data_IF_452886155056
#
_entry.id   IF_452886155056
#
_cell.length_a   1.000
_cell.length_b   1.000
_cell.length_c   1.000
_cell.angle_alpha   90.00
_cell.angle_beta   90.00
_cell.angle_gamma   90.00
#
_symmetry.space_group_name_H-M   'P 1'
#
loop_
_entity.id
_entity.type
_entity.pdbx_description
1 polymer ?
#
# COMPACT_ATOMS: atom_id res chain seq x y z
N UNK A 1 25.62 22.34 -14.22
CA UNK A 1 24.66 23.23 -13.57
C UNK A 1 24.69 22.13 -12.40
N UNK A 2 23.82 22.50 -10.78
CA UNK A 2 23.61 21.41 -10.11
C UNK A 2 22.23 20.72 -10.53
N UNK A 3 22.44 19.50 -10.58
CA UNK A 3 21.17 18.42 -11.03
C UNK A 3 20.26 18.81 -9.27
N UNK A 4 19.34 19.68 -10.00
CA UNK A 4 17.95 19.71 -8.97
C UNK A 4 17.22 18.49 -8.39
N UNK A 5 16.77 17.75 -9.22
CA UNK A 5 16.54 16.32 -8.85
C UNK A 5 17.62 15.43 -7.62
N UNK A 6 18.30 15.30 -7.94
CA UNK A 6 19.94 14.78 -7.25
C UNK A 6 19.94 14.84 -5.85
N UNK A 7 20.16 16.61 -5.83
CA UNK A 7 19.74 17.51 -4.43
C UNK A 7 18.80 16.88 -3.68
N UNK A 8 17.67 17.39 -4.25
CA UNK A 8 16.34 17.19 -3.56
C UNK A 8 16.18 15.37 -3.46
N UNK A 9 16.16 14.77 -4.00
CA UNK A 9 16.01 13.39 -3.66
C UNK A 9 16.69 12.87 -2.28
N UNK A 10 17.91 13.42 -2.25
CA UNK A 10 18.94 13.39 -1.64
C UNK A 10 18.98 13.89 0.16
N UNK A 11 18.20 14.84 -0.16
CA UNK A 11 17.61 15.39 1.34
C UNK A 11 16.15 14.87 1.89
N UNK A 12 15.08 14.69 0.68
CA UNK A 12 13.95 13.95 1.00
C UNK A 12 14.05 12.77 1.60
N UNK A 13 14.87 12.11 1.63
CA UNK A 13 15.19 10.35 2.02
C UNK A 13 15.19 10.66 3.71
N UNK A 14 15.84 12.19 4.28
CA UNK A 14 16.30 12.58 5.70
C UNK A 14 15.11 13.66 5.83
N UNK A 15 14.61 14.56 5.20
CA UNK A 15 13.96 15.03 5.88
C UNK A 15 13.37 15.77 4.69
N UNK A 16 11.99 15.04 4.76
CA UNK A 16 10.79 16.41 4.29
C UNK A 16 10.44 17.81 4.11
N UNK A 17 10.67 18.54 5.39
CA UNK A 17 10.44 19.93 5.07
C UNK A 17 12.21 20.43 5.33
N UNK A 18 13.21 19.68 5.03
CA UNK A 18 14.47 20.64 4.14
C UNK A 18 14.50 20.55 3.15
N UNK A 19 14.05 19.23 2.50
CA UNK A 19 13.85 18.91 0.56
C UNK A 19 12.63 20.41 0.56
N UNK A 20 11.44 20.95 1.26
CA UNK A 20 10.71 22.06 1.03
C UNK A 20 11.19 22.42 0.74
N UNK A 21 12.35 23.62 1.99
CA UNK A 21 12.55 24.52 1.71
C UNK A 21 13.99 24.92 0.99
N UNK A 22 14.72 23.49 0.66
CA UNK A 22 15.43 23.36 -0.62
C UNK A 22 14.85 24.29 -1.77
N UNK A 23 13.85 23.75 -2.27
CA UNK A 23 12.97 23.31 -3.29
C UNK A 23 12.22 25.33 -3.61
N UNK A 24 11.63 25.26 -2.52
CA UNK A 24 11.06 27.13 -2.04
C UNK A 24 12.08 27.89 -1.94
N UNK A 25 13.16 27.85 -1.60
CA UNK A 25 14.50 28.34 -1.79
C UNK A 25 14.84 28.95 -2.99
N UNK A 26 15.16 27.85 -3.72
CA UNK A 26 15.74 27.30 -5.40
C UNK A 26 14.75 28.55 -6.08
N UNK A 27 13.39 28.10 -5.67
CA UNK A 27 12.70 28.98 -6.68
C UNK A 27 12.86 30.46 -6.10
N UNK A 28 12.61 31.03 -5.22
CA UNK A 28 12.52 32.09 -4.76
C UNK A 28 14.07 33.20 -5.38
N UNK A 29 15.41 31.92 -5.40
CA UNK A 29 16.42 32.99 -5.45
C UNK A 29 16.57 33.00 -7.24
N UNK A 30 16.29 31.81 -8.52
CA UNK A 30 16.70 31.67 -9.20
C UNK A 30 15.34 32.03 -10.45
N UNK A 31 14.01 31.98 -9.70
CA UNK A 31 13.01 31.98 -10.69
C UNK A 31 12.92 30.63 -11.42
N UNK A 32 13.29 29.71 -11.58
CA UNK A 32 13.49 28.42 -12.14
C UNK A 32 12.09 27.51 -11.89
N UNK A 33 11.13 27.24 -12.60
CA UNK A 33 9.79 27.18 -12.01
C UNK A 33 10.14 25.48 -11.83
N UNK A 34 10.69 24.84 -12.58
CA UNK A 34 11.03 23.56 -11.74
C UNK A 34 11.34 23.36 -10.57
N UNK A 35 11.74 24.10 -9.81
CA UNK A 35 11.85 24.02 -8.00
C UNK A 35 10.17 23.74 -7.62
N UNK A 36 9.38 24.23 -8.69
CA UNK A 36 7.94 23.99 -8.21
C UNK A 36 7.92 22.56 -8.05
N UNK A 37 7.78 21.79 -9.19
CA UNK A 37 7.65 20.51 -9.25
C UNK A 37 8.26 19.64 -8.17
N UNK A 38 9.36 20.13 -7.59
CA UNK A 38 9.90 19.37 -6.58
C UNK A 38 8.87 19.94 -5.42
N UNK A 39 8.96 20.98 -4.85
CA UNK A 39 8.01 21.67 -3.92
C UNK A 39 6.52 20.90 -3.69
N UNK A 40 6.31 20.64 -5.19
CA UNK A 40 4.75 19.75 -5.25
C UNK A 40 5.06 18.41 -4.61
N UNK A 41 6.24 17.38 -4.97
CA UNK A 41 6.56 16.41 -4.64
C UNK A 41 6.88 15.84 -3.05
N UNK A 42 7.40 17.15 -2.22
CA UNK A 42 7.49 17.17 -1.08
C UNK A 42 6.45 17.66 -0.63
N UNK A 43 5.30 18.37 -0.67
CA UNK A 43 3.89 18.08 -0.64
C UNK A 43 3.16 17.12 -0.65
N UNK A 44 3.47 16.33 -1.81
CA UNK A 44 2.78 14.95 -2.11
C UNK A 44 3.19 13.87 -1.01
N UNK A 45 4.46 13.80 -0.70
CA UNK A 45 4.93 13.16 0.46
C UNK A 45 4.36 13.40 2.10
N UNK A 46 3.85 14.57 1.85
CA UNK A 46 3.46 15.17 3.04
C UNK A 46 1.90 14.73 3.27
N UNK A 47 1.34 14.36 2.35
CA UNK A 47 0.01 13.96 2.23
C UNK A 47 -0.75 15.45 2.23
N UNK A 48 -0.44 16.90 1.30
CA UNK A 48 -0.98 17.67 1.05
C UNK A 48 -1.11 17.51 -0.80
N UNK A 49 -2.09 16.67 -0.95
CA UNK A 49 -2.65 16.76 -2.12
C UNK A 49 -2.73 18.33 -3.00
N UNK A 50 -3.60 18.81 -2.77
CA UNK A 50 -4.15 20.07 -2.96
C UNK A 50 -3.08 20.75 -3.69
N UNK A 51 -2.43 21.49 -2.15
CA UNK A 51 -0.95 22.05 -2.63
C UNK A 51 0.01 21.53 -3.26
N UNK A 52 0.02 20.05 -3.41
CA UNK A 52 1.41 19.71 -4.77
C UNK A 52 0.62 19.67 -6.26
N UNK A 53 -1.09 19.48 -6.53
CA UNK A 53 -1.56 19.84 -7.54
C UNK A 53 -1.18 21.56 -7.76
N UNK A 54 -1.52 22.35 -6.94
CA UNK A 54 -1.31 23.50 -7.44
C UNK A 54 0.06 23.86 -7.77
N UNK A 55 0.78 23.16 -7.25
CA UNK A 55 2.38 23.93 -7.17
C UNK A 55 2.75 23.53 -8.80
N UNK A 56 2.68 22.14 -9.13
CA UNK A 56 2.51 21.71 -10.73
C UNK A 56 1.99 22.64 -11.55
N UNK A 57 0.42 23.16 -11.22
CA UNK A 57 -0.14 24.11 -12.16
C UNK A 57 0.62 25.16 -12.39
N UNK A 58 1.07 25.63 -11.87
CA UNK A 58 1.82 26.85 -11.17
C UNK A 58 2.85 26.48 -12.26
N UNK A 59 3.89 25.68 -11.87
CA UNK A 59 5.03 25.24 -12.33
C UNK A 59 4.87 25.35 -14.03
N UNK A 60 4.05 24.75 -14.62
CA UNK A 60 3.52 24.79 -15.83
C UNK A 60 2.70 26.19 -16.63
N UNK A 61 2.21 27.04 -15.57
CA UNK A 61 1.82 28.19 -16.32
C UNK A 61 3.38 29.01 -16.28
N UNK A 62 4.01 29.20 -15.92
CA UNK A 62 5.44 29.58 -16.03
C UNK A 62 6.04 29.05 -16.76
N UNK A 63 5.79 27.94 -17.45
CA UNK A 63 6.88 27.51 -18.36
C UNK A 63 7.49 26.30 -18.25
N UNK A 64 7.41 25.77 -17.15
CA UNK A 64 8.40 24.64 -17.06
C UNK A 64 7.75 23.40 -17.95
N UNK A 65 8.95 22.70 -18.77
CA UNK A 65 8.67 22.01 -19.54
C UNK A 65 8.95 20.38 -18.99
N UNK A 66 9.09 20.13 -17.96
CA UNK A 66 9.51 19.31 -17.22
C UNK A 66 8.15 18.30 -16.84
N UNK A 67 7.51 17.85 -18.09
CA UNK A 67 6.12 17.35 -17.74
C UNK A 67 5.69 16.14 -17.54
N UNK A 68 6.73 15.19 -17.50
CA UNK A 68 6.89 13.79 -16.79
C UNK A 68 6.28 13.44 -15.31
N UNK A 69 7.52 14.28 -14.96
CA UNK A 69 7.77 14.19 -13.48
C UNK A 69 6.62 15.16 -13.00
N UNK A 70 6.50 15.89 -13.78
CA UNK A 70 5.14 17.12 -13.19
C UNK A 70 3.74 16.54 -13.12
N UNK A 71 3.40 16.30 -14.36
CA UNK A 71 2.16 15.08 -14.51
C UNK A 71 2.46 13.09 -13.16
N UNK A 72 3.38 13.14 -13.10
CA UNK A 72 3.59 12.09 -12.23
C UNK A 72 3.03 12.52 -10.75
N UNK A 73 3.43 13.30 -10.35
CA UNK A 73 3.14 14.17 -8.88
C UNK A 73 1.88 14.50 -8.81
N UNK A 74 1.44 15.28 -9.98
CA UNK A 74 0.24 15.97 -9.86
C UNK A 74 -1.03 14.55 -10.03
N UNK A 75 -0.64 13.43 -10.85
CA UNK A 75 -1.89 12.17 -11.21
C UNK A 75 -1.78 11.10 -9.92
N UNK A 76 -0.42 11.41 -9.12
CA UNK A 76 -0.68 10.78 -7.64
C UNK A 76 -1.49 11.44 -6.87
N UNK A 77 -0.84 12.52 -6.50
CA UNK A 77 -2.18 13.25 -5.82
C UNK A 77 -3.34 13.22 -6.25
N UNK A 78 -3.61 13.40 -7.51
CA UNK A 78 -5.38 13.46 -7.50
C UNK A 78 -5.70 11.98 -7.45
N UNK A 79 -4.75 10.88 -7.78
CA UNK A 79 -5.16 9.62 -7.28
C UNK A 79 -5.37 9.25 -6.01
N UNK A 80 -4.44 9.99 -4.81
CA UNK A 80 -4.81 10.41 -3.24
C UNK A 80 -6.36 11.16 -2.63
N UNK A 81 -6.77 11.86 -3.67
CA UNK A 81 -7.35 12.31 -3.52
C UNK A 81 -9.07 11.77 -3.76
N UNK A 82 -9.00 10.95 -4.75
CA UNK A 82 -10.34 10.33 -5.41
C UNK A 82 -10.34 10.58 -6.63
N UNK A 83 -9.92 11.10 -7.39
CA UNK A 83 -10.22 12.08 -8.46
C UNK A 83 -9.53 11.22 -9.50
N UNK A 84 -9.89 9.75 -9.71
CA UNK A 84 -9.51 8.96 -10.57
C UNK A 84 -9.54 8.97 -12.26
N UNK A 85 -10.65 9.98 -12.93
CA UNK A 85 -10.50 10.57 -14.01
C UNK A 85 -9.15 11.47 -14.18
N UNK A 86 -9.24 12.20 -13.76
CA UNK A 86 -8.34 13.24 -13.79
C UNK A 86 -6.78 13.17 -13.42
N UNK A 87 -6.66 11.87 -12.55
CA UNK A 87 -5.42 11.22 -12.10
C UNK A 87 -4.97 10.45 -13.64
N UNK A 88 -5.98 9.70 -13.95
CA UNK A 88 -5.92 8.77 -15.26
C UNK A 88 -5.43 9.59 -16.37
N UNK A 89 -5.83 10.84 -16.45
CA UNK A 89 -5.80 12.06 -17.61
C UNK A 89 -3.67 12.50 -17.54
N UNK A 90 -3.46 12.47 -16.54
CA UNK A 90 -2.28 12.43 -16.02
C UNK A 90 -0.92 11.63 -16.26
N UNK A 91 -1.34 10.16 -16.52
CA UNK A 91 -0.49 9.84 -16.66
C UNK A 91 -0.70 9.25 -18.06
N UNK A 92 -1.65 8.99 -18.72
CA UNK A 92 -2.27 8.85 -20.05
C UNK A 92 -1.11 9.83 -20.85
N UNK A 93 -1.15 11.26 -20.15
CA UNK A 93 -0.22 12.15 -20.71
C UNK A 93 1.10 12.10 -20.49
N UNK A 94 1.35 11.36 -19.88
CA UNK A 94 2.88 10.62 -19.32
C UNK A 94 3.26 9.47 -20.79
N UNK A 95 2.20 8.47 -20.09
CA UNK A 95 2.46 7.43 -21.38
C UNK A 95 2.49 7.66 -23.17
N UNK A 96 1.46 8.73 -23.40
CA UNK A 96 1.49 9.10 -24.96
C UNK A 96 3.26 9.59 -25.25
N UNK A 97 3.37 10.46 -24.43
CA UNK A 97 4.82 11.09 -25.27
C UNK A 97 6.21 10.19 -24.96
N UNK A 98 6.21 9.32 -23.34
CA UNK A 98 6.67 8.47 -22.98
C UNK A 98 6.21 6.99 -22.82
N UNK A 99 6.41 6.14 -23.61
CA UNK A 99 4.88 5.00 -23.27
C UNK A 99 5.77 3.54 -22.31
N UNK A 100 7.42 3.63 -22.22
CA UNK A 100 8.02 2.97 -21.61
C UNK A 100 7.92 3.36 -19.98
N UNK A 101 7.60 4.54 -19.48
CA UNK A 101 7.52 4.80 -18.52
C UNK A 101 7.00 3.95 -17.56
N UNK A 102 7.58 3.92 -16.84
CA UNK A 102 6.92 2.45 -16.04
C UNK A 102 6.06 3.05 -14.91
N UNK A 103 7.01 3.74 -14.19
CA UNK A 103 5.72 4.68 -12.88
C UNK A 103 4.72 5.13 -13.40
N UNK A 104 4.27 5.43 -15.05
CA UNK A 104 2.93 6.27 -14.87
C UNK A 104 2.26 4.84 -15.33
N UNK A 105 2.59 3.95 -16.23
CA UNK A 105 1.81 2.68 -16.61
C UNK A 105 1.56 1.74 -15.18
N UNK A 106 2.61 1.81 -14.16
CA UNK A 106 1.77 1.10 -13.19
C UNK A 106 0.82 1.74 -12.26
N UNK A 107 0.36 3.10 -11.93
CA UNK A 107 -0.62 3.97 -11.95
C UNK A 107 -1.67 3.43 -12.85
N UNK A 108 -1.60 3.76 -13.78
CA UNK A 108 -2.83 3.04 -15.09
C UNK A 108 -3.31 1.83 -14.50
N UNK A 109 -2.34 0.97 -14.32
CA UNK A 109 -2.69 -0.48 -13.36
C UNK A 109 -3.12 -0.36 -12.42
N UNK A 110 -2.96 0.58 -11.46
CA UNK A 110 -4.10 0.30 -10.15
C UNK A 110 -4.72 1.11 -10.75
N UNK A 111 -5.04 2.13 -11.04
CA UNK A 111 -6.93 2.94 -11.57
C UNK A 111 -7.70 2.00 -12.10
N UNK A 112 -6.83 0.90 -12.75
CA UNK A 112 -7.74 -0.15 -13.60
C UNK A 112 -8.32 -1.20 -12.23
N UNK A 113 -7.75 -1.12 -11.71
CA UNK A 113 -7.63 -2.39 -10.44
C UNK A 113 -8.70 -1.56 -9.43
N UNK A 114 -8.65 -0.61 -9.16
CA UNK A 114 -9.30 0.42 -8.03
C UNK A 114 -10.90 0.57 -9.09
N UNK A 115 -10.82 0.63 -10.33
CA UNK A 115 -11.99 0.66 -10.78
C UNK A 115 -12.72 -0.44 -11.18
N UNK A 116 -12.02 -1.39 -11.05
CA UNK A 116 -12.59 -3.17 -11.03
C UNK A 116 -13.08 -3.54 -12.18
N UNK A 117 -11.37 -3.17 -13.09
CA UNK A 117 -11.05 -3.46 -14.49
C UNK A 117 -10.16 -4.35 -14.39
N UNK A 118 -10.40 -5.33 -13.93
CA UNK A 118 -9.58 -6.45 -13.71
C UNK A 118 -8.63 -6.71 -15.00
N UNK A 119 -9.14 -7.27 -15.49
CA UNK A 119 -8.78 -7.92 -16.95
C UNK A 119 -7.74 -6.90 -18.00
N UNK A 120 -8.05 -5.60 -17.48
CA UNK A 120 -7.85 -4.48 -18.55
C UNK A 120 -6.32 -4.06 -17.67
N UNK A 121 -6.28 -4.21 -16.42
CA UNK A 121 -5.04 -3.89 -15.43
C UNK A 121 -4.34 -5.06 -15.23
N UNK A 122 -4.49 -6.28 -15.44
CA UNK A 122 -3.58 -7.68 -15.76
C UNK A 122 -3.27 -7.37 -17.62
N UNK A 123 -3.78 -6.96 -18.51
CA UNK A 123 -3.64 -7.22 -20.08
C UNK A 123 -2.63 -5.85 -19.59
N UNK A 124 -2.71 -5.25 -19.50
CA UNK A 124 -1.81 -3.76 -19.24
C UNK A 124 -0.04 -4.14 -18.47
N UNK A 125 -0.40 -5.30 -17.58
CA UNK A 125 1.14 -5.84 -17.00
C UNK A 125 1.41 -6.46 -18.08
N UNK A 126 0.93 -7.48 -19.05
CA UNK A 126 1.36 -7.84 -19.82
C UNK A 126 1.79 -7.55 -21.49
N UNK A 127 0.48 -6.99 -21.68
CA UNK A 127 1.68 -5.49 -22.93
C UNK A 127 2.72 -4.98 -22.26
N UNK A 128 2.85 -4.15 -21.49
CA UNK A 128 3.97 -3.86 -20.21
C UNK A 128 5.31 -4.71 -20.66
N UNK A 129 5.56 -5.94 -20.09
CA UNK A 129 6.54 -6.43 -20.45
C UNK A 129 6.96 -7.25 -21.48
N UNK A 130 5.74 -7.14 -22.71
CA UNK A 130 6.15 -7.87 -24.07
C UNK A 130 6.57 -6.80 -25.02
N UNK A 131 5.99 -5.40 -24.41
CA UNK A 131 6.62 -4.19 -25.45
C UNK A 131 7.78 -3.54 -24.85
N UNK A 132 7.90 -3.58 -23.64
CA UNK A 132 9.21 -2.82 -23.00
C UNK A 132 10.52 -4.00 -22.47
N UNK A 133 11.69 -3.23 -22.60
CA UNK A 133 12.23 -4.28 -21.53
C UNK A 133 12.22 -3.73 -19.86
N UNK A 134 12.11 -4.94 -18.94
CA UNK A 134 12.02 -4.70 -17.68
C UNK A 134 13.18 -4.99 -16.91
N UNK A 135 14.14 -4.59 -15.99
CA UNK A 135 14.33 -5.02 -14.94
C UNK A 135 13.84 -6.20 -13.92
N UNK A 136 14.72 -6.58 -13.48
CA UNK A 136 14.31 -7.66 -12.20
C UNK A 136 12.92 -7.37 -11.41
N UNK A 137 13.56 -5.96 -11.00
CA UNK A 137 12.40 -5.71 -10.20
C UNK A 137 10.78 -5.42 -10.80
N UNK A 138 10.95 -4.64 -12.00
CA UNK A 138 10.09 -4.01 -12.69
C UNK A 138 8.90 -5.80 -12.83
N UNK A 139 9.91 -6.60 -13.61
CA UNK A 139 8.89 -7.97 -14.22
C UNK A 139 8.56 -8.51 -12.46
N UNK A 140 8.85 -8.96 -11.43
CA UNK A 140 8.86 -8.87 -10.42
C UNK A 140 7.43 -8.07 -9.90
N UNK A 141 7.50 -6.86 -9.32
CA UNK A 141 6.56 -6.34 -9.62
C UNK A 141 5.28 -6.37 -10.16
N UNK A 142 4.96 -6.47 -11.50
CA UNK A 142 3.78 -6.74 -12.38
C UNK A 142 3.49 -8.10 -12.11
N UNK A 143 4.63 -9.08 -11.72
CA UNK A 143 3.97 -10.54 -11.92
C UNK A 143 3.56 -10.77 -10.76
N UNK A 144 3.62 -9.58 -9.21
CA UNK A 144 3.09 -9.90 -7.96
C UNK A 144 1.73 -9.52 -8.31
N UNK A 145 1.93 -7.75 -8.82
CA UNK A 145 0.51 -7.27 -9.46
C UNK A 145 -0.66 -8.42 -9.71
N UNK A 146 -0.28 -8.92 -10.64
CA UNK A 146 -1.15 -10.08 -11.34
C UNK A 146 -1.51 -10.80 -10.20
N UNK A 147 -0.81 -11.03 -9.68
CA UNK A 147 -0.98 -12.66 -8.81
C UNK A 147 -1.78 -11.84 -7.64
N UNK A 148 -1.88 -11.00 -7.09
CA UNK A 148 -2.85 -10.08 -6.03
C UNK A 148 -4.10 -9.46 -6.68
N UNK A 149 -4.49 -9.20 -7.96
CA UNK A 149 -5.54 -8.98 -8.65
C UNK A 149 -5.75 -10.64 -9.21
N UNK A 150 -5.37 -11.75 -9.33
CA UNK A 150 -6.27 -12.92 -9.49
C UNK A 150 -6.67 -13.73 -7.82
N UNK A 151 -5.60 -13.29 -7.12
CA UNK A 151 -6.32 -13.85 -5.54
C UNK A 151 -7.12 -13.40 -5.18
N UNK A 152 -7.41 -11.92 -4.89
CA UNK A 152 -8.43 -11.21 -4.24
C UNK A 152 -9.62 -11.09 -5.03
N UNK A 153 -9.75 -10.49 -6.51
CA UNK A 153 -10.40 -10.12 -7.27
C UNK A 153 -10.63 -11.00 -8.14
N UNK A 154 -10.50 -11.69 -9.19
CA UNK A 154 -11.25 -12.79 -9.51
C UNK A 154 -11.01 -14.11 -9.08
N UNK A 155 -10.46 -14.54 -8.01
CA UNK A 155 -11.08 -15.28 -7.10
C UNK A 155 -10.30 -16.61 -8.44
N UNK A 156 -9.37 -16.61 -8.50
CA UNK A 156 -8.36 -17.44 -9.16
C UNK A 156 -6.99 -17.87 -8.40
N UNK A 157 -7.08 -18.54 -7.41
CA UNK A 157 -6.18 -18.95 -6.40
C UNK A 157 -4.37 -19.66 -7.16
N UNK A 158 -4.87 -20.85 -8.35
CA UNK A 158 -4.00 -20.71 -9.04
C UNK A 158 -3.06 -20.42 -9.98
N UNK A 159 -3.65 -19.33 -10.70
CA UNK A 159 -2.62 -18.22 -11.55
C UNK A 159 -2.15 -17.84 -10.63
N UNK A 160 -3.01 -16.73 -9.75
CA UNK A 160 -2.28 -16.17 -8.17
C UNK A 160 -0.96 -16.90 -7.92
N UNK A 161 -1.47 -17.84 -7.87
CA UNK A 161 -0.07 -19.16 -7.40
C UNK A 161 1.84 -18.74 -8.22
N UNK A 162 0.93 -19.17 -9.23
CA UNK A 162 2.53 -19.40 -10.42
C UNK A 162 2.95 -17.85 -10.31
N UNK A 163 1.75 -16.83 -10.46
CA UNK A 163 2.15 -15.35 -10.72
C UNK A 163 3.43 -14.87 -9.41
N UNK A 164 2.86 -15.42 -8.63
CA UNK A 164 3.65 -15.12 -7.38
C UNK A 164 5.21 -15.40 -7.07
N UNK A 165 5.46 -16.94 -7.61
CA UNK A 165 6.40 -17.56 -7.92
C UNK A 165 7.34 -17.25 -8.86
N UNK A 166 6.47 -16.89 -10.33
CA UNK A 166 7.55 -16.01 -11.04
C UNK A 166 8.20 -14.53 -10.44
N UNK A 167 7.17 -13.74 -9.73
CA UNK A 167 7.33 -12.70 -9.08
C UNK A 167 8.46 -12.89 -8.44
N UNK A 168 8.67 -13.76 -7.44
CA UNK A 168 9.77 -14.34 -6.65
C UNK A 168 11.21 -14.85 -7.46
N UNK A 169 10.92 -15.93 -8.52
CA UNK A 169 11.89 -15.79 -9.54
C UNK A 169 12.74 -14.65 -9.73
N UNK A 170 12.17 -13.43 -10.51
CA UNK A 170 12.50 -12.31 -11.00
C UNK A 170 13.17 -11.85 -9.90
N UNK A 171 12.36 -12.11 -8.79
CA UNK A 171 13.60 -10.66 -7.26
C UNK A 171 12.90 -11.64 -6.55
N UNK A 172 14.02 -12.22 -5.96
CA UNK A 172 13.70 -12.75 -4.14
C UNK A 172 13.77 -12.01 -2.90
N UNK A 173 13.99 -10.31 -2.97
CA UNK A 173 13.29 -9.97 -2.37
C UNK A 173 11.87 -9.18 -2.44
N UNK A 174 10.91 -9.75 -3.17
CA UNK A 174 9.63 -9.24 -3.46
C UNK A 174 8.79 -9.65 -2.30
N UNK A 175 8.82 -9.03 -0.86
CA UNK A 175 8.25 -9.69 0.59
C UNK A 175 6.80 -9.70 0.09
N UNK A 176 5.73 -8.85 -0.89
CA UNK A 176 4.27 -9.08 -1.23
C UNK A 176 4.09 -10.13 -1.93
N UNK A 177 4.95 -10.93 -2.57
CA UNK A 177 4.84 -11.98 -3.31
C UNK A 177 5.02 -12.82 -2.27
N UNK A 178 6.12 -13.40 -1.15
CA UNK A 178 5.83 -14.20 -0.24
C UNK A 178 4.43 -14.04 0.67
N UNK A 179 3.95 -12.89 0.77
CA UNK A 179 2.65 -12.26 1.65
C UNK A 179 1.97 -13.16 0.81
N UNK A 180 1.45 -12.98 -0.71
CA UNK A 180 0.62 -13.81 -1.57
C UNK A 180 0.49 -15.20 -1.04
N UNK A 181 1.61 -16.08 -1.46
CA UNK A 181 1.86 -17.37 -0.88
C UNK A 181 1.75 -17.74 0.40
N UNK A 182 1.61 -16.97 1.15
CA UNK A 182 1.14 -17.14 2.82
C UNK A 182 -0.04 -16.97 2.41
N UNK A 183 -1.17 -16.11 2.12
CA UNK A 183 -2.67 -16.26 1.75
C UNK A 183 -2.83 -17.20 1.08
N UNK A 184 -2.23 -17.46 0.19
CA UNK A 184 -2.85 -19.12 -0.78
C UNK A 184 -2.73 -20.05 0.64
N UNK A 185 -1.46 -20.23 0.91
CA UNK A 185 -1.26 -21.93 1.54
C UNK A 185 -2.58 -21.84 2.89
N UNK A 186 -2.70 -20.57 3.58
CA UNK A 186 -3.72 -20.45 4.50
C UNK A 186 -4.98 -20.36 3.94
N UNK A 187 -5.56 -20.29 3.00
CA UNK A 187 -6.79 -20.24 2.00
C UNK A 187 -6.88 -22.00 2.26
N UNK A 188 -5.93 -22.48 1.49
CA UNK A 188 -6.18 -24.14 1.57
C UNK A 188 -5.81 -24.94 2.49
N UNK A 189 -5.64 -23.99 4.14
CA UNK A 189 -5.79 -24.71 5.52
C UNK A 189 -4.23 -25.16 5.23
N UNK A 190 -3.29 -24.72 4.73
CA UNK A 190 -1.67 -25.08 4.91
C UNK A 190 -1.28 -24.12 6.10
N UNK A 191 -1.52 -24.26 7.14
CA UNK A 191 -1.24 -23.33 7.90
C UNK A 191 0.30 -23.10 8.58
N UNK A 192 0.73 -23.48 8.61
CA UNK A 192 2.52 -24.39 9.02
C UNK A 192 2.97 -23.62 7.83
N UNK A 193 2.77 -23.99 6.60
CA UNK A 193 3.37 -23.68 4.73
C UNK A 193 3.51 -21.84 5.13
N UNK A 194 2.01 -21.34 5.37
CA UNK A 194 1.72 -20.25 5.33
C UNK A 194 2.44 -19.28 6.19
N UNK A 195 2.94 -19.79 7.41
CA UNK A 195 3.63 -19.18 8.04
C UNK A 195 5.10 -18.96 7.86
N UNK A 196 6.01 -20.12 7.16
CA UNK A 196 6.91 -20.12 6.38
C UNK A 196 6.92 -19.27 5.28
N UNK A 197 6.18 -18.54 4.69
CA UNK A 197 5.55 -17.53 4.03
C UNK A 197 5.96 -16.09 4.40
N UNK A 198 4.87 -16.09 5.49
CA UNK A 198 4.63 -14.82 5.97
C UNK A 198 6.60 -14.38 6.71
N UNK A 199 6.85 -15.32 6.89
CA UNK A 199 7.72 -15.47 7.95
C UNK A 199 9.18 -14.61 7.02
N UNK A 200 9.36 -15.37 6.28
CA UNK A 200 10.36 -15.02 4.32
C UNK A 200 9.43 -13.13 4.00
N UNK A 201 8.36 -12.99 4.66
CA UNK A 201 8.17 -11.74 3.68
C UNK A 201 8.35 -10.56 5.14
N UNK A 202 8.65 -11.15 6.40
CA UNK A 202 8.72 -10.16 7.30
C UNK A 202 10.14 -9.85 7.34
N UNK A 203 11.31 -11.13 6.90
CA UNK A 203 12.32 -10.88 7.08
C UNK A 203 13.05 -10.14 5.68
N UNK A 204 12.03 -10.04 4.63
CA UNK A 204 12.51 -8.77 3.55
C UNK A 204 11.55 -7.36 4.00
N UNK A 205 10.81 -7.28 5.02
CA UNK A 205 10.50 -5.75 5.16
C UNK A 205 9.79 -6.36 6.78
N UNK A 206 10.24 -6.07 7.95
CA UNK A 206 9.75 -6.24 9.59
C UNK A 206 8.38 -5.54 9.50
N UNK A 207 8.28 -4.30 8.70
CA UNK A 207 7.53 -3.37 9.33
C UNK A 207 5.80 -4.05 8.69
N UNK A 208 5.65 -4.96 8.05
CA UNK A 208 4.70 -4.89 7.65
C UNK A 208 3.48 -5.51 8.38
N UNK A 209 2.34 -5.15 8.93
CA UNK A 209 1.85 -5.93 9.79
C UNK A 209 0.62 -6.98 9.55
N UNK A 210 0.49 -6.63 7.98
CA UNK A 210 -0.37 -8.05 7.31
C UNK A 210 0.46 -9.45 7.56
N UNK A 211 1.63 -9.42 7.87
CA UNK A 211 1.91 -10.73 7.87
C UNK A 211 2.10 -11.40 8.85
N UNK A 212 2.58 -10.49 10.42
CA UNK A 212 1.98 -10.78 11.72
C UNK A 212 0.56 -11.30 11.33
N UNK A 213 -0.02 -10.34 11.16
CA UNK A 213 -1.17 -10.59 11.25
C UNK A 213 -2.21 -12.44 10.61
N UNK A 214 -0.75 -12.53 9.48
CA UNK A 214 -1.66 -13.87 8.87
C UNK A 214 -1.26 -14.96 9.47
N UNK A 215 0.41 -14.85 10.21
CA UNK A 215 1.02 -15.62 10.98
C UNK A 215 -0.33 -15.98 12.53
N UNK A 216 -0.64 -14.98 12.97
CA UNK A 216 -1.57 -14.99 14.45
C UNK A 216 -3.15 -15.91 14.09
N UNK A 217 -3.16 -15.53 12.80
CA UNK A 217 -4.65 -16.35 12.15
C UNK A 217 -4.20 -17.52 12.06
N UNK A 218 -2.74 -17.99 11.27
CA UNK A 218 -2.63 -19.27 11.24
C UNK A 218 -2.30 -20.08 12.54
N UNK A 219 -1.85 -19.42 13.56
CA UNK A 219 -1.76 -20.04 14.67
C UNK A 219 -2.68 -20.27 15.22
N UNK A 220 -3.37 -19.56 15.31
CA UNK A 220 -4.71 -19.83 16.10
C UNK A 220 -6.03 -21.24 15.38
N UNK A 221 -5.79 -21.22 14.05
CA UNK A 221 -6.30 -22.75 13.25
C UNK A 221 -5.46 -23.50 13.64
N UNK A 222 -4.17 -23.43 13.94
CA UNK A 222 -3.49 -24.57 14.72
C UNK A 222 -3.20 -24.87 16.35
N UNK A 223 -4.20 -23.89 16.94
CA UNK A 223 -4.67 -24.31 18.48
C UNK A 223 -3.69 -23.49 19.13
N UNK A 224 -2.01 -23.41 18.77
CA UNK A 224 -0.94 -22.62 19.08
C UNK A 224 -1.63 -20.97 19.77
N UNK A 225 -2.53 -21.28 20.76
CA UNK A 225 -3.05 -20.03 21.51
C UNK A 225 -1.53 -19.40 22.20
N UNK A 226 -0.54 -19.77 22.07
CA UNK A 226 0.20 -19.24 23.59
C UNK A 226 1.07 -18.04 22.73
N UNK A 227 0.89 -17.98 21.51
CA UNK A 227 1.94 -16.72 20.48
C UNK A 227 0.59 -15.98 19.62
N UNK A 228 -0.31 -16.32 19.67
CA UNK A 228 -1.19 -15.43 18.94
C UNK A 228 -1.29 -14.01 19.36
N UNK A 229 -1.32 -14.10 20.97
CA UNK A 229 -1.28 -12.28 21.48
C UNK A 229 -0.05 -11.64 21.12
N UNK A 230 1.15 -12.39 21.02
CA UNK A 230 2.38 -11.43 21.07
C UNK A 230 2.29 -11.30 19.51
N UNK A 231 1.61 -11.94 18.17
CA UNK A 231 1.70 -11.57 17.00
C UNK A 231 0.60 -10.43 16.39
N UNK A 232 -0.59 -10.79 17.45
CA UNK A 232 -1.50 -9.75 17.43
C UNK A 232 -0.89 -8.44 17.56
N UNK A 233 -0.56 -8.21 18.91
CA UNK A 233 0.21 -7.37 19.41
C UNK A 233 0.93 -6.20 17.97
N UNK A 234 2.04 -7.36 17.27
CA UNK A 234 3.02 -6.31 16.47
C UNK A 234 2.27 -6.24 15.40
N UNK A 235 1.43 -6.98 15.15
CA UNK A 235 0.57 -6.13 13.36
C UNK A 235 -0.22 -5.30 14.36
N UNK A 236 -1.00 -4.81 15.02
CA UNK A 236 -1.60 -3.61 16.02
C UNK A 236 -0.67 -3.07 15.72
N UNK A 237 0.26 -2.89 16.63
CA UNK A 237 1.72 -1.67 16.42
C UNK A 237 1.90 -1.28 15.31
N UNK A 238 2.09 -1.96 14.12
CA UNK A 238 2.28 -1.25 12.14
C UNK A 238 1.14 -0.54 11.57
N UNK A 239 -0.07 -1.78 12.09
CA UNK A 239 -1.29 -1.15 11.37
C UNK A 239 -2.25 -0.74 12.41
N UNK A 240 -2.43 0.57 12.65
CA UNK A 240 -3.06 1.16 14.25
C UNK A 240 -4.98 1.31 13.92
N UNK A 241 -4.80 1.50 12.30
CA UNK A 241 -6.06 1.64 11.84
C UNK A 241 -6.85 0.60 11.67
N UNK A 242 -5.84 -0.94 11.47
CA UNK A 242 -6.83 -2.24 10.63
C UNK A 242 -7.73 -2.55 11.38
N UNK A 243 -9.17 -2.22 11.20
CA UNK A 243 -10.23 -3.01 12.57
C UNK A 243 -10.10 -4.01 12.35
N UNK A 244 -9.66 -5.00 11.54
CA UNK A 244 -9.28 -7.00 11.44
C UNK A 244 -8.73 -6.98 12.80
N UNK A 245 -7.23 -6.45 12.27
CA UNK A 245 -6.27 -6.64 13.51
C UNK A 245 -6.88 -6.66 14.98
N UNK A 246 -7.78 -5.18 14.82
CA UNK A 246 -8.33 -4.48 16.48
C UNK A 246 -9.21 -5.99 17.03
N UNK A 247 -10.60 -6.39 16.26
CA UNK A 247 -11.28 -6.99 16.68
C UNK A 247 -11.06 -8.47 16.52
N UNK A 248 -10.01 -9.11 15.98
CA UNK A 248 -9.54 -10.20 16.30
C UNK A 248 -8.43 -10.04 17.87
N UNK A 249 -7.83 -9.04 17.93
CA UNK A 249 -7.11 -9.13 19.15
C UNK A 249 -7.72 -8.85 20.66
N UNK A 250 -9.29 -7.83 20.08
CA UNK A 250 -10.25 -8.29 20.92
C UNK A 250 -11.09 -9.22 21.48
N UNK A 251 -11.13 -10.27 20.64
CA UNK A 251 -11.68 -11.86 20.57
C UNK A 251 -10.48 -12.76 21.51
N UNK A 252 -9.39 -12.43 21.30
CA UNK A 252 -8.09 -12.63 21.67
C UNK A 252 -8.15 -12.69 23.38
N UNK A 253 -8.07 -11.23 24.09
CA UNK A 253 -8.45 -10.71 25.28
C UNK A 253 -9.51 -11.73 26.01
N UNK A 254 -10.94 -11.74 25.08
CA UNK A 254 -12.00 -12.11 25.66
C UNK A 254 -11.59 -14.11 25.88
N UNK A 255 -11.03 -14.61 24.88
CA UNK A 255 -10.46 -15.97 25.15
C UNK A 255 -9.69 -16.33 26.72
N UNK A 256 -8.87 -15.11 26.91
CA UNK A 256 -8.26 -15.12 28.13
C UNK A 256 -8.80 -14.55 29.57
N UNK A 257 -10.29 -14.10 29.27
CA UNK A 257 -11.36 -13.88 30.22
C UNK A 257 -10.49 -12.07 30.77
N UNK A 258 -9.94 -11.66 29.79
CA UNK A 258 -9.53 -9.81 29.86
C UNK A 258 -10.59 -8.97 29.18
N UNK A 259 -12.02 -9.60 30.04
CA UNK A 259 -13.19 -8.56 29.17
C UNK A 259 -13.23 -7.36 29.34
N UNK A 260 -12.68 -6.43 30.45
CA UNK A 260 -12.64 -4.94 30.65
C UNK A 260 -11.35 -4.49 29.20
N UNK A 261 -10.16 -5.17 29.11
CA UNK A 261 -9.14 -5.06 27.99
C UNK A 261 -10.67 -5.05 26.74
N UNK A 262 -10.74 -6.46 26.16
CA UNK A 262 -11.26 -6.35 24.95
C UNK A 262 -12.98 -5.45 24.90
N UNK A 263 -13.54 -4.76 25.65
CA UNK A 263 -14.52 -3.69 25.69
C UNK A 263 -13.92 -2.60 24.78
N UNK A 264 -12.40 -2.37 25.35
CA UNK A 264 -11.88 -1.00 25.05
C UNK A 264 -12.11 -1.43 23.39
N UNK A 265 -10.97 -2.41 23.04
CA UNK A 265 -10.77 -2.48 21.82
C UNK A 265 -12.34 -2.88 20.74
N UNK A 266 -13.29 -3.46 21.25
CA UNK A 266 -14.29 -3.84 20.51
C UNK A 266 -15.08 -2.11 20.47
N UNK A 267 -14.92 -1.21 21.59
CA UNK A 267 -15.57 0.25 21.29
C UNK A 267 -14.73 1.06 20.16
N UNK A 268 -13.45 0.66 20.12
CA UNK A 268 -12.25 1.27 19.13
C UNK A 268 -12.83 0.74 17.56
N UNK A 269 -13.63 -0.54 17.57
CA UNK A 269 -13.49 -1.41 15.99
C UNK A 269 -15.50 -0.04 15.66
N UNK A 270 -16.09 0.24 17.02
CA UNK A 270 -17.27 0.47 17.20
C UNK A 270 -17.13 2.25 16.84
N UNK A 271 -16.17 2.94 16.41
CA UNK A 271 -15.51 4.58 16.01
C UNK A 271 -15.90 4.30 14.09
N UNK A 272 -15.28 3.24 14.00
CA UNK A 272 -15.14 3.45 12.60
C UNK A 272 -16.31 2.42 12.33
N UNK A 273 -16.69 2.05 12.54
CA UNK A 273 -18.39 0.78 12.64
C UNK A 273 -19.55 1.27 13.44
N UNK A 274 -20.07 2.23 13.28
CA UNK A 274 -21.15 2.35 14.44
C UNK A 274 -22.57 1.56 14.27
N UNK A 275 -22.39 0.89 13.11
CA UNK A 275 -23.72 -0.08 13.02
C UNK A 275 -23.33 -1.37 13.02
N UNK A 276 -22.34 -1.66 13.87
CA UNK A 276 -21.91 -3.01 14.03
C UNK A 276 -22.62 -3.79 15.25
N UNK A 277 -23.65 -4.41 14.76
CA UNK A 277 -24.78 -5.21 15.76
C UNK A 277 -24.33 -5.49 16.62
N UNK A 278 -23.71 -6.53 16.07
CA UNK A 278 -23.20 -7.71 16.97
C UNK A 278 -21.90 -7.28 18.14
N UNK A 279 -21.20 -6.31 17.50
CA UNK A 279 -20.28 -6.11 18.53
C UNK A 279 -20.46 -5.29 19.29
N UNK A 280 -21.97 -4.45 19.09
CA UNK A 280 -22.57 -3.55 19.87
C UNK A 280 -23.06 -4.53 21.39
N UNK A 281 -23.82 -5.27 20.76
CA UNK A 281 -24.52 -6.71 21.79
C UNK A 281 -23.60 -7.27 22.30
N UNK A 282 -22.53 -7.65 22.02
CA UNK A 282 -21.40 -8.54 23.19
C UNK A 282 -20.70 -7.64 23.70
N UNK A 283 -20.40 -6.13 23.94
CA UNK A 283 -19.89 -5.35 25.05
C UNK A 283 -21.21 -5.35 25.56
N UNK A 284 -21.97 -4.88 25.44
CA UNK A 284 -23.86 -4.90 26.21
C UNK A 284 -24.11 -6.54 27.27
N UNK A 285 -23.60 -7.43 26.74
CA UNK A 285 -23.22 -8.85 27.63
C UNK A 285 -22.46 -8.38 28.58
N UNK A 286 -21.01 -8.58 28.14
CA UNK A 286 -19.79 -8.18 28.86
C UNK A 286 -19.79 -7.55 30.05
N UNK A 287 -20.54 -6.18 29.73
CA UNK A 287 -20.52 -5.39 30.74
C UNK A 287 -21.85 -5.44 31.84
N UNK A 288 -22.91 -6.13 31.66
CA UNK A 288 -23.26 -7.29 32.49
C UNK A 288 -22.51 -8.14 33.21
N UNK A 289 -21.60 -9.12 32.62
CA UNK A 289 -20.97 -9.88 33.72
C UNK A 289 -19.81 -9.18 34.57
N UNK A 290 -19.34 -8.65 34.14
CA UNK A 290 -18.27 -7.58 34.69
C UNK A 290 -18.93 -6.79 35.93
N UNK A 291 -20.68 -6.38 36.27
CA UNK A 291 -21.03 -5.83 37.13
C UNK A 291 -21.85 -6.87 38.39
N UNK A 292 -21.65 -8.42 38.22
CA UNK A 292 -21.92 -9.40 38.81
C UNK A 292 -20.81 -9.96 39.84
#
# INVERSE_FOLDING_TARGET
MENIEEIFNEILVYDVQEALKYSSDGFKKSGNPEYLIYTAHGYLVQGFYEDAIAAVDLAFELGCDYFEYGYNVKGEALLNLGLYVESRRCFERVTKEEPEQYLANTFLIELDIRESLYEDAINKCVDYMENFECDNKQLSDLKCIIGWTYLVNLNNPEIAKEAFIESIEANENCGRSYTGLGVYEANYKRFEEAIEYFNKAIEINEDDGENYFGIAICNKELNNFDVVEEYLVKANALELEDNRIIEEYAFELLRQERNKDAIEYFKEVLRENPNNIEIKNLILELEKIDEI
#
